data_IF_388817421800
#
_entry.id   IF_388817421800
#
_cell.length_a   1.000
_cell.length_b   1.000
_cell.length_c   1.000
_cell.angle_alpha   90.00
_cell.angle_beta   90.00
_cell.angle_gamma   90.00
#
_symmetry.space_group_name_H-M   'P 1'
#
loop_
_entity.id
_entity.type
_entity.pdbx_description
1 polymer ?
#
# COMPACT_ATOMS: atom_id res chain seq x y z
N UNK A 1 15.40 13.02 -31.33
CA UNK A 1 15.62 12.70 -30.17
C UNK A 1 15.18 13.56 -28.74
N UNK A 2 14.08 14.00 -28.64
CA UNK A 2 13.54 14.79 -27.54
C UNK A 2 12.70 14.05 -27.36
N UNK A 3 11.79 12.94 -27.78
CA UNK A 3 10.59 12.04 -27.24
C UNK A 3 10.30 11.60 -26.44
N UNK A 4 11.95 10.93 -26.32
CA UNK A 4 12.59 8.99 -25.55
C UNK A 4 12.42 9.43 -24.19
N UNK A 5 13.04 10.92 -23.61
CA UNK A 5 12.83 11.85 -22.55
C UNK A 5 11.73 11.83 -21.70
N UNK A 6 10.59 12.58 -22.67
CA UNK A 6 9.63 12.61 -22.09
C UNK A 6 8.64 11.97 -21.29
N UNK A 7 8.66 10.41 -22.27
CA UNK A 7 8.09 9.46 -21.76
C UNK A 7 8.56 8.81 -20.52
N UNK A 8 10.12 8.71 -20.65
CA UNK A 8 10.40 8.17 -19.31
C UNK A 8 10.42 9.32 -17.73
N UNK A 9 9.77 10.45 -18.69
CA UNK A 9 10.10 11.16 -17.23
C UNK A 9 8.50 10.93 -16.70
N UNK A 10 7.30 11.04 -17.85
CA UNK A 10 5.92 10.69 -16.82
C UNK A 10 6.11 9.19 -16.30
N UNK A 11 6.71 8.17 -16.81
CA UNK A 11 6.76 7.00 -16.21
C UNK A 11 7.74 6.54 -14.74
N UNK A 12 8.33 7.40 -14.81
CA UNK A 12 8.99 7.85 -13.33
C UNK A 12 8.08 8.73 -12.41
N UNK A 13 7.53 9.51 -12.67
CA UNK A 13 6.42 10.46 -12.29
C UNK A 13 5.52 9.27 -11.29
N UNK A 14 4.65 8.32 -12.62
CA UNK A 14 3.45 7.64 -12.26
C UNK A 14 4.26 6.91 -11.13
N UNK A 15 4.99 6.11 -11.47
CA UNK A 15 6.21 5.10 -10.61
C UNK A 15 6.11 5.45 -9.39
N UNK A 16 6.99 6.93 -9.10
CA UNK A 16 7.13 7.54 -7.74
C UNK A 16 5.22 8.30 -6.84
N UNK A 17 4.13 8.33 -7.39
CA UNK A 17 3.88 8.32 -7.28
C UNK A 17 2.62 7.46 -6.68
N UNK A 18 2.81 6.04 -7.53
CA UNK A 18 2.65 4.39 -6.77
C UNK A 18 3.41 4.60 -5.29
N UNK A 19 4.49 4.70 -5.19
CA UNK A 19 5.50 4.26 -4.13
C UNK A 19 4.99 5.46 -3.30
N UNK A 20 4.59 6.62 -3.10
CA UNK A 20 4.30 7.61 -2.47
C UNK A 20 2.82 7.35 -1.73
N UNK A 21 1.69 6.67 -2.73
CA UNK A 21 0.40 6.07 -1.98
C UNK A 21 0.61 5.28 -1.49
N UNK A 22 1.32 3.85 -1.46
CA UNK A 22 1.79 2.96 -0.63
C UNK A 22 2.67 3.44 0.59
N UNK A 23 3.43 4.38 0.62
CA UNK A 23 3.77 4.85 1.85
C UNK A 23 2.80 5.39 2.80
N UNK A 24 1.70 6.38 2.37
CA UNK A 24 0.28 6.85 2.77
C UNK A 24 -0.06 5.84 2.98
N UNK A 25 -0.71 4.78 2.49
CA UNK A 25 -1.19 3.75 3.08
C UNK A 25 -0.81 2.73 3.97
N UNK A 26 0.47 2.86 3.89
CA UNK A 26 1.21 1.92 4.99
C UNK A 26 1.27 2.87 6.24
N UNK A 27 1.63 4.21 6.67
CA UNK A 27 1.41 4.83 7.67
C UNK A 27 -0.18 4.80 7.98
N UNK A 28 -0.82 5.00 6.97
CA UNK A 28 -2.63 5.49 7.35
C UNK A 28 -2.86 3.90 8.52
N UNK A 29 -2.10 2.71 7.52
CA UNK A 29 -2.55 1.60 8.76
C UNK A 29 -1.91 1.29 9.87
N UNK A 30 -0.67 1.43 9.72
CA UNK A 30 0.43 1.32 11.05
C UNK A 30 -0.12 2.26 11.99
N UNK A 31 -0.15 3.81 12.08
CA UNK A 31 -0.90 4.42 12.68
C UNK A 31 -2.56 4.57 12.83
N UNK A 32 -3.10 4.18 11.37
CA UNK A 32 -4.76 4.49 11.75
C UNK A 32 -5.46 3.37 12.41
N UNK A 33 -4.80 2.48 12.14
CA UNK A 33 -5.75 1.00 12.23
C UNK A 33 -5.25 0.75 13.58
N UNK A 34 -4.15 0.99 13.88
CA UNK A 34 -3.22 0.69 15.60
C UNK A 34 -4.51 1.91 16.14
N UNK A 35 -4.47 3.10 16.27
CA UNK A 35 -5.14 3.95 17.22
C UNK A 35 -6.73 3.85 17.17
N UNK A 36 -7.18 4.24 15.80
CA UNK A 36 -8.11 4.70 15.15
C UNK A 36 -9.29 3.37 15.93
N UNK A 37 -8.88 2.45 15.54
CA UNK A 37 -9.72 0.80 15.46
C UNK A 37 -9.39 0.66 16.97
N UNK A 38 -8.69 1.18 17.80
CA UNK A 38 -8.08 0.47 19.42
C UNK A 38 -9.47 0.33 20.11
N UNK A 39 -10.42 1.27 20.23
CA UNK A 39 -11.58 1.23 20.95
C UNK A 39 -12.57 0.22 20.03
N UNK A 40 -12.47 -0.35 19.27
CA UNK A 40 -13.86 -0.81 18.19
C UNK A 40 -12.81 -2.50 18.81
N UNK A 41 -11.73 -2.30 18.34
CA UNK A 41 -10.88 -4.14 18.35
C UNK A 41 -10.71 -4.08 19.91
N UNK A 42 -9.94 -3.74 20.80
CA UNK A 42 -10.41 -4.02 22.29
C UNK A 42 -11.23 -4.56 22.80
N UNK A 43 -12.73 -4.27 22.09
CA UNK A 43 -13.90 -5.58 22.98
C UNK A 43 -13.91 -6.85 21.84
N UNK A 44 -13.59 -7.41 20.85
CA UNK A 44 -13.61 -8.28 20.75
C UNK A 44 -11.88 -9.22 21.25
N UNK A 45 -12.19 -9.95 22.08
CA UNK A 45 -10.99 -11.18 21.63
C UNK A 45 -10.58 -11.98 20.85
N UNK A 46 -9.64 -12.11 19.88
CA UNK A 46 -9.51 -12.55 19.23
C UNK A 46 -8.06 -13.91 19.61
N UNK A 47 -8.19 -15.24 19.75
CA UNK A 47 -7.10 -16.12 20.28
C UNK A 47 -7.05 -15.87 21.70
N UNK A 48 -7.78 -15.23 22.78
CA UNK A 48 -7.65 -15.38 24.17
C UNK A 48 -6.42 -13.47 24.29
N UNK A 49 -6.21 -12.79 23.14
CA UNK A 49 -5.45 -11.63 23.62
C UNK A 49 -5.88 -10.42 23.16
N UNK A 50 -5.65 -9.09 23.34
CA UNK A 50 -6.22 -8.29 22.94
C UNK A 50 -6.20 -7.89 21.28
N UNK A 51 -7.07 -8.12 20.42
CA UNK A 51 -6.97 -7.36 19.30
C UNK A 51 -6.21 -6.48 18.44
N UNK A 52 -5.84 -5.26 19.39
CA UNK A 52 -5.39 -4.32 19.21
C UNK A 52 -3.76 -4.60 19.21
N UNK A 53 -3.05 -5.29 20.05
CA UNK A 53 -2.28 -6.44 20.03
C UNK A 53 -1.74 -6.94 19.23
N UNK A 54 -2.91 -7.99 18.98
CA UNK A 54 -2.43 -8.95 17.55
C UNK A 54 -2.40 -7.94 16.37
N UNK A 55 -3.21 -6.58 16.12
CA UNK A 55 -2.68 -5.89 14.51
C UNK A 55 -1.14 -5.02 14.84
N UNK A 56 -1.00 -4.87 15.80
CA UNK A 56 0.37 -4.26 16.04
C UNK A 56 1.56 -4.85 15.22
N UNK A 57 0.59 -6.32 15.90
CA UNK A 57 2.48 -7.64 15.14
C UNK A 57 1.83 -8.12 14.03
N UNK A 58 0.53 -8.74 13.73
CA UNK A 58 0.38 -9.33 12.60
C UNK A 58 -0.62 -8.53 11.38
N UNK A 59 -1.46 -7.34 12.23
CA UNK A 59 -1.69 -6.36 10.96
C UNK A 59 -0.74 -5.30 9.92
N UNK A 60 0.58 -5.45 10.81
CA UNK A 60 1.38 -4.92 9.73
C UNK A 60 2.18 -5.57 8.64
N UNK A 61 2.16 -7.21 9.02
CA UNK A 61 2.65 -7.83 8.11
C UNK A 61 1.84 -8.37 6.82
N UNK A 62 0.43 -8.67 8.04
CA UNK A 62 -0.79 -8.45 6.24
C UNK A 62 -0.83 -7.66 5.31
N UNK A 63 -0.77 -6.03 5.89
CA UNK A 63 -0.69 -4.87 5.03
C UNK A 63 0.31 -4.88 4.13
N UNK A 64 1.28 -5.33 4.50
CA UNK A 64 2.80 -5.39 3.36
C UNK A 64 2.26 -6.13 2.37
N UNK A 65 1.44 -7.21 2.66
CA UNK A 65 1.02 -8.39 1.56
C UNK A 65 0.09 -7.49 0.74
N UNK A 66 -0.83 -7.28 1.65
CA UNK A 66 -1.81 -6.23 0.56
C UNK A 66 -1.46 -4.89 0.02
N UNK A 67 -0.31 -4.38 -0.10
CA UNK A 67 0.21 -3.04 -0.43
C UNK A 67 1.09 -3.71 -1.22
N UNK A 68 1.74 -4.83 -1.45
CA UNK A 68 2.46 -5.68 -2.21
C UNK A 68 1.73 -6.03 -3.70
N UNK A 69 0.37 -6.65 -3.49
CA UNK A 69 -0.27 -7.19 -4.41
C UNK A 69 -0.92 -5.90 -4.98
N UNK A 70 -1.60 -4.66 -4.22
CA UNK A 70 -2.27 -3.58 -4.61
C UNK A 70 -1.14 -2.34 -5.75
N UNK A 71 0.54 -3.02 -5.42
CA UNK A 71 1.44 -2.03 -5.88
C UNK A 71 1.42 -2.79 -7.34
N UNK A 72 1.36 -3.86 -7.37
CA UNK A 72 1.43 -5.01 -8.76
C UNK A 72 0.82 -4.66 -9.66
N UNK A 73 -0.84 -4.84 -9.12
CA UNK A 73 -1.96 -4.49 -10.21
C UNK A 73 -1.89 -3.46 -10.51
N UNK A 74 -1.73 -1.84 -9.67
CA UNK A 74 -1.46 -0.66 -10.09
C UNK A 74 -0.37 -0.71 -11.46
N UNK A 75 0.91 -1.10 -11.13
CA UNK A 75 1.99 -1.07 -12.25
C UNK A 75 1.32 -1.64 -13.01
N UNK A 76 1.01 -2.92 -13.25
CA UNK A 76 0.60 -3.33 -14.37
C UNK A 76 -1.09 -2.88 -14.97
N UNK A 77 -1.43 -2.02 -14.55
CA UNK A 77 -2.55 -1.32 -14.95
C UNK A 77 -2.13 0.01 -15.75
N UNK A 78 -0.92 0.33 -15.03
CA UNK A 78 0.24 1.61 -15.24
C UNK A 78 1.11 1.32 -16.81
N UNK A 79 1.53 0.02 -16.47
CA UNK A 79 2.18 -0.47 -18.25
C UNK A 79 1.77 -0.52 -19.10
N UNK A 80 -0.29 -1.27 -19.07
CA UNK A 80 -1.22 -1.09 -19.78
C UNK A 80 -1.61 0.17 -20.12
N UNK A 81 -0.96 1.10 -19.16
CA UNK A 81 -1.85 2.57 -20.23
C UNK A 81 -0.76 3.26 -21.03
N UNK A 82 0.67 3.54 -20.46
CA UNK A 82 1.57 3.75 -21.44
C UNK A 82 2.22 2.81 -22.39
N UNK A 83 1.66 1.69 -22.92
CA UNK A 83 1.66 0.80 -23.85
C UNK A 83 2.83 0.44 -24.11
N UNK A 84 3.88 -0.24 -22.91
CA UNK A 84 4.54 -0.91 -22.85
C UNK A 84 4.61 -2.71 -22.48
N UNK A 85 3.16 -2.62 -23.05
CA UNK A 85 3.32 -4.15 -23.01
C UNK A 85 2.89 -4.97 -24.95
N UNK A 86 3.72 -5.33 -25.05
CA UNK A 86 3.82 -6.02 -26.00
C UNK A 86 2.64 -6.73 -26.12
#
# INVERSE_FOLDING_TARGET
MADDKSNAAEYWKANVRLIFGCLMVWAFVSYGCAILFRPLLAGIPVGGTDLGFWFAQQGSILTFIVLIFFYAWRMNALDKKYGLGE
#
